data_IF_208423029749
#
_entry.id   IF_208423029749
#
_cell.length_a   1.000
_cell.length_b   1.000
_cell.length_c   1.000
_cell.angle_alpha   90.00
_cell.angle_beta   90.00
_cell.angle_gamma   90.00
#
_symmetry.space_group_name_H-M   'P 1'
#
loop_
_entity.id
_entity.type
_entity.pdbx_description
1 polymer ?
#
# COMPACT_ATOMS: atom_id res chain seq x y z
N UNK A 1 -6.91 -14.26 -16.13
CA UNK A 1 -5.16 -14.47 -16.48
C UNK A 1 -4.52 -13.54 -14.90
N UNK A 2 -3.94 -14.33 -14.07
CA UNK A 2 -3.17 -14.07 -13.13
C UNK A 2 -1.45 -14.16 -13.33
N UNK A 3 -1.45 -13.28 -13.94
CA UNK A 3 -0.05 -12.70 -14.57
C UNK A 3 0.98 -12.70 -13.22
N UNK A 4 1.92 -13.46 -12.99
CA UNK A 4 3.15 -13.14 -12.67
C UNK A 4 3.49 -12.63 -10.82
N UNK A 5 3.64 -13.02 -10.17
CA UNK A 5 3.75 -13.08 -8.73
C UNK A 5 5.40 -12.76 -8.61
N UNK A 6 5.26 -11.28 -9.66
CA UNK A 6 7.05 -10.64 -9.40
C UNK A 6 6.99 -10.06 -7.49
N UNK A 7 7.51 -10.93 -6.95
CA UNK A 7 7.36 -9.83 -5.47
C UNK A 7 7.78 -8.69 -5.63
N UNK A 8 7.55 -7.74 -5.32
CA UNK A 8 8.04 -5.83 -5.63
C UNK A 8 9.11 -6.28 -4.64
N UNK A 9 10.09 -5.74 -4.49
CA UNK A 9 11.31 -4.99 -3.74
C UNK A 9 10.25 -4.19 -2.37
N UNK A 10 11.31 -3.99 -1.03
CA UNK A 10 11.01 -3.17 -0.13
C UNK A 10 10.72 -1.42 -0.78
N UNK A 11 11.28 -1.19 -2.18
CA UNK A 11 11.70 0.45 -2.34
C UNK A 11 10.92 0.35 -3.29
N UNK A 12 10.12 -0.26 -3.94
CA UNK A 12 8.78 -0.23 -5.05
C UNK A 12 7.85 -0.41 -4.07
N UNK A 13 7.87 -1.38 -2.66
CA UNK A 13 5.97 -1.27 -2.34
C UNK A 13 5.99 0.13 -1.48
N UNK A 14 7.70 1.10 -1.01
CA UNK A 14 7.52 1.89 -0.52
C UNK A 14 6.96 3.39 -1.38
N UNK A 15 7.36 2.89 -2.75
CA UNK A 15 7.32 4.18 -3.63
C UNK A 15 5.43 3.46 -3.80
N UNK A 16 4.89 2.53 -4.05
CA UNK A 16 3.59 1.86 -4.24
C UNK A 16 2.66 2.97 -3.15
N UNK A 17 3.80 2.83 -1.93
CA UNK A 17 2.51 3.73 -0.61
C UNK A 17 2.61 4.76 -0.80
N UNK A 18 3.13 5.57 -1.63
CA UNK A 18 3.71 7.24 -1.44
C UNK A 18 2.45 7.46 -2.46
N UNK A 19 2.66 6.74 -3.63
CA UNK A 19 1.79 6.89 -5.11
C UNK A 19 0.46 7.21 -4.46
N UNK A 20 0.10 5.82 -3.69
CA UNK A 20 -1.45 6.28 -3.24
C UNK A 20 -2.04 6.68 -2.13
N UNK A 21 -0.74 7.35 -1.19
CA UNK A 21 -1.16 8.52 -0.30
C UNK A 21 -1.59 9.82 -0.99
N UNK A 22 -0.66 10.09 -1.73
CA UNK A 22 -1.30 11.29 -3.01
C UNK A 22 -2.43 10.66 -3.39
N UNK A 23 -2.58 10.18 -3.99
CA UNK A 23 -3.58 9.50 -4.79
C UNK A 23 -4.98 9.78 -3.92
N UNK A 24 -4.93 9.39 -2.31
CA UNK A 24 -5.93 9.52 -1.60
C UNK A 24 -6.01 10.73 -1.56
N UNK A 25 -5.25 11.42 -1.06
CA UNK A 25 -5.38 12.97 -0.57
C UNK A 25 -6.10 13.69 -1.51
N UNK A 26 -5.65 13.36 -2.47
CA UNK A 26 -6.16 14.33 -3.96
C UNK A 26 -7.72 14.19 -4.07
N UNK A 27 -7.65 12.79 -4.05
CA UNK A 27 -9.72 12.05 -4.23
C UNK A 27 -10.51 12.07 -2.95
N UNK A 28 -9.27 12.21 -1.58
CA UNK A 28 -10.48 12.31 -0.63
C UNK A 28 -11.16 14.25 -0.63
N UNK A 29 -9.35 15.11 -0.97
CA UNK A 29 -10.20 16.44 -1.25
C UNK A 29 -10.85 16.90 -1.57
N UNK A 30 -11.09 16.13 -3.45
CA UNK A 30 -12.06 16.59 -4.47
C UNK A 30 -13.61 15.78 -3.97
N UNK A 31 -13.32 14.67 -3.85
CA UNK A 31 -14.65 14.04 -4.05
C UNK A 31 -15.39 13.88 -2.27
N UNK A 32 -14.35 14.04 -1.25
CA UNK A 32 -14.70 13.33 0.19
C UNK A 32 -14.27 11.96 0.46
N UNK A 33 -14.07 12.12 1.99
CA UNK A 33 -13.59 10.97 2.60
C UNK A 33 -14.51 9.79 2.37
N UNK A 34 -16.07 9.98 2.37
CA UNK A 34 -16.68 8.69 2.47
C UNK A 34 -17.10 7.99 1.10
N UNK A 35 -16.59 9.10 -0.11
CA UNK A 35 -16.37 8.66 -1.75
C UNK A 35 -16.02 7.35 -1.75
N UNK A 36 -16.62 6.43 -2.21
CA UNK A 36 -16.25 5.32 -2.55
C UNK A 36 -14.84 4.38 -2.97
N UNK A 37 -14.12 5.80 -4.25
CA UNK A 37 -12.95 5.86 -4.84
C UNK A 37 -11.93 5.76 -3.66
N UNK A 38 -12.34 6.75 -2.52
CA UNK A 38 -11.50 7.43 -1.36
C UNK A 38 -10.84 5.61 -0.49
N UNK A 39 -11.96 5.17 -0.24
CA UNK A 39 -12.29 3.83 0.50
C UNK A 39 -11.67 2.98 0.01
N UNK A 40 -12.19 2.91 -1.43
CA UNK A 40 -10.95 1.76 -2.62
C UNK A 40 -9.85 2.07 -1.82
N UNK A 41 -9.33 3.51 -2.73
CA UNK A 41 -7.72 3.75 -2.50
C UNK A 41 -7.45 3.51 -0.70
N UNK A 42 -8.19 3.74 0.05
CA UNK A 42 -7.52 3.52 1.39
C UNK A 42 -7.62 1.82 1.63
N UNK A 43 -8.45 0.86 1.10
CA UNK A 43 -8.56 -0.17 1.46
C UNK A 43 -7.15 -1.11 0.48
N UNK A 44 -6.69 -0.61 -0.58
CA UNK A 44 -5.38 -0.91 -1.23
C UNK A 44 -4.16 -0.77 -0.69
N UNK A 45 -4.33 0.93 -0.25
CA UNK A 45 -2.74 1.07 0.70
C UNK A 45 -2.82 0.41 1.93
N UNK A 46 -3.72 -0.21 2.70
CA UNK A 46 -3.61 -0.68 3.90
C UNK A 46 -2.86 -2.39 3.53
N UNK A 47 -3.67 -2.65 2.33
CA UNK A 47 -2.73 -4.21 2.30
C UNK A 47 -0.97 -3.87 1.72
N UNK A 48 -0.88 -3.03 1.14
CA UNK A 48 0.60 -2.66 0.93
C UNK A 48 0.94 -2.56 1.96
N UNK A 49 0.68 -1.11 3.07
CA UNK A 49 1.43 -1.02 4.50
C UNK A 49 1.11 -2.64 5.12
N UNK A 50 0.32 -3.19 5.17
CA UNK A 50 -0.11 -4.50 5.76
C UNK A 50 1.44 -5.95 5.76
N UNK A 51 1.57 -5.01 4.15
CA UNK A 51 2.47 -6.55 3.92
C UNK A 51 4.04 -5.73 3.74
N UNK A 52 4.32 -4.46 3.97
CA UNK A 52 5.69 -3.91 4.34
C UNK A 52 5.89 -4.03 5.82
N UNK A 53 5.05 -3.54 6.41
CA UNK A 53 5.21 -4.28 7.79
C UNK A 53 5.49 -5.84 8.18
N UNK A 54 4.95 -6.65 7.71
CA UNK A 54 4.76 -8.31 7.56
C UNK A 54 6.09 -8.26 7.58
N UNK A 55 6.97 -8.34 6.40
CA UNK A 55 8.01 -8.20 5.91
C UNK A 55 9.35 -7.41 6.96
N UNK A 56 8.96 -6.40 7.07
CA UNK A 56 9.83 -5.73 8.43
C UNK A 56 9.98 -6.30 9.61
N UNK A 57 9.11 -7.24 9.97
CA UNK A 57 8.41 -8.16 11.25
C UNK A 57 9.48 -9.81 11.13
N UNK A 58 9.18 -10.26 9.62
CA UNK A 58 10.32 -11.46 9.31
C UNK A 58 11.77 -11.25 9.37
N UNK A 59 11.72 -9.65 8.99
CA UNK A 59 13.66 -9.92 9.27
C UNK A 59 14.12 -9.62 10.59
N UNK A 60 13.20 -9.02 10.91
CA UNK A 60 13.54 -8.81 12.97
C UNK A 60 13.33 -9.97 13.66
N UNK A 61 12.87 -11.33 13.30
CA UNK A 61 12.93 -12.46 13.62
C UNK A 61 13.93 -13.72 13.31
N UNK A 62 14.16 -13.05 12.00
CA UNK A 62 15.50 -13.61 11.35
C UNK A 62 17.33 -13.55 12.17
N UNK A 63 17.22 -12.34 13.02
CA UNK A 63 18.35 -11.93 13.36
C UNK A 63 18.53 -12.30 14.70
N UNK A 64 18.11 -13.36 15.37
CA UNK A 64 18.15 -14.09 16.53
C UNK A 64 17.64 -15.12 16.42
#
# INVERSE_FOLDING_TARGET
MFTSCKCLSIEETKFIISMLRQRMINVGLKKGLNHAHTIEISQILDIYLTDLQNRKNQIRTSVT
#
